data_IF_751347704954
#
_entry.id   IF_751347704954
#
_cell.length_a   1.000
_cell.length_b   1.000
_cell.length_c   1.000
_cell.angle_alpha   90.00
_cell.angle_beta   90.00
_cell.angle_gamma   90.00
#
_symmetry.space_group_name_H-M   'P 1'
#
loop_
_entity.id
_entity.type
_entity.pdbx_description
1 polymer ?
#
# COMPACT_ATOMS: atom_id res chain seq x y z
N UNK A 1 0.89 -12.53 -3.99
CA UNK A 1 0.35 -12.28 -3.03
C UNK A 1 1.64 -12.44 -2.04
N UNK A 2 2.22 -11.02 -1.85
CA UNK A 2 3.43 -10.77 -0.75
C UNK A 2 2.69 -10.80 0.92
N UNK A 3 3.17 -11.55 1.74
CA UNK A 3 2.86 -11.53 3.09
C UNK A 3 3.56 -10.36 3.94
N UNK A 4 3.13 -10.18 4.96
CA UNK A 4 3.94 -9.09 5.88
C UNK A 4 5.62 -9.28 5.96
N UNK A 5 6.11 -8.45 6.20
CA UNK A 5 7.67 -8.76 6.97
C UNK A 5 8.37 -8.90 5.32
N UNK A 6 8.22 -8.59 4.23
CA UNK A 6 8.66 -9.20 2.88
C UNK A 6 9.17 -8.36 2.35
N UNK A 7 10.36 -7.06 1.74
CA UNK A 7 10.02 -6.05 0.99
C UNK A 7 10.12 -6.18 0.01
N UNK A 8 9.38 -5.41 -1.15
CA UNK A 8 9.08 -5.86 -2.46
C UNK A 8 10.29 -5.78 -3.51
N UNK A 9 11.19 -4.71 -2.97
CA UNK A 9 12.40 -4.68 -3.93
C UNK A 9 13.86 -4.29 -2.96
N UNK A 10 15.09 -4.96 -3.36
CA UNK A 10 16.52 -4.49 -2.09
C UNK A 10 16.30 -3.68 -1.76
N UNK A 11 16.64 -3.11 -0.47
CA UNK A 11 16.90 -1.92 0.06
C UNK A 11 17.96 -2.15 1.04
N UNK A 12 18.19 -1.18 2.14
CA UNK A 12 19.21 -1.59 2.95
C UNK A 12 19.37 -2.51 4.02
N UNK A 13 19.93 -3.36 3.94
CA UNK A 13 19.98 -4.76 4.89
C UNK A 13 18.36 -5.82 4.44
N UNK A 14 18.38 -5.61 3.16
CA UNK A 14 17.93 -6.39 2.57
C UNK A 14 18.05 -6.36 0.78
N UNK A 15 19.42 -7.51 0.59
CA UNK A 15 19.68 -7.34 -0.38
C UNK A 15 19.08 -8.79 -1.14
N UNK A 16 18.95 -9.71 -0.28
CA UNK A 16 19.11 -11.05 -0.88
C UNK A 16 17.37 -11.64 -0.52
N UNK A 17 16.62 -11.03 0.36
CA UNK A 17 15.28 -11.74 1.12
C UNK A 17 14.46 -10.69 0.56
N UNK A 18 14.28 -10.58 -0.86
CA UNK A 18 13.06 -9.61 -1.29
C UNK A 18 11.68 -10.14 -2.05
N UNK A 19 11.09 -9.71 -2.24
CA UNK A 19 9.74 -10.70 -3.46
C UNK A 19 10.26 -10.49 -5.00
N UNK A 20 11.34 -9.49 -5.15
CA UNK A 20 11.77 -9.64 -6.45
C UNK A 20 12.94 -10.63 -6.27
N UNK A 21 13.70 -10.90 -5.60
CA UNK A 21 14.46 -11.87 -5.22
C UNK A 21 13.48 -13.52 -5.58
N UNK A 22 12.29 -13.53 -5.57
CA UNK A 22 11.92 -14.46 -5.17
C UNK A 22 11.09 -14.57 -6.76
N UNK A 23 11.23 -13.50 -7.41
CA UNK A 23 10.39 -13.58 -8.52
C UNK A 23 11.44 -14.04 -9.79
N UNK A 24 12.84 -13.57 -9.30
CA UNK A 24 14.04 -13.68 -10.22
C UNK A 24 14.44 -15.37 -10.07
N UNK A 25 14.36 -16.12 -9.02
CA UNK A 25 14.33 -17.27 -8.65
C UNK A 25 13.21 -18.02 -9.43
N UNK A 26 11.96 -17.34 -9.68
CA UNK A 26 10.69 -18.01 -10.09
C UNK A 26 11.06 -18.08 -11.72
N UNK A 27 11.33 -16.96 -12.06
CA UNK A 27 11.57 -16.79 -13.48
C UNK A 27 12.85 -16.21 -14.04
N UNK A 28 14.06 -17.29 -13.95
CA UNK A 28 15.16 -16.80 -14.50
C UNK A 28 15.05 -16.33 -16.03
N UNK A 29 16.32 -15.39 -16.26
CA UNK A 29 16.33 -14.87 -17.46
C UNK A 29 15.60 -13.44 -17.92
N UNK A 30 14.28 -13.36 -16.62
CA UNK A 30 13.72 -12.60 -16.88
C UNK A 30 13.47 -11.29 -15.64
N UNK A 31 14.24 -9.73 -16.42
CA UNK A 31 14.38 -8.63 -15.33
C UNK A 31 13.26 -8.61 -14.25
N UNK A 32 13.40 -8.27 -13.15
CA UNK A 32 12.67 -7.74 -11.91
C UNK A 32 11.66 -6.43 -12.26
N UNK A 33 10.34 -6.32 -12.85
CA UNK A 33 10.28 -5.58 -13.02
C UNK A 33 8.60 -5.52 -12.28
N UNK A 34 8.91 -4.88 -10.70
CA UNK A 34 7.34 -4.84 -10.03
C UNK A 34 6.89 -3.17 -10.64
N UNK A 35 5.27 -3.51 -11.07
CA UNK A 35 4.70 -2.51 -11.25
C UNK A 35 3.87 -1.61 -9.81
N UNK A 36 3.94 -2.37 -8.89
CA UNK A 36 3.37 -1.70 -7.68
C UNK A 36 4.32 -2.16 -6.73
N UNK A 37 4.41 -1.35 -5.37
CA UNK A 37 5.61 -1.85 -4.13
C UNK A 37 4.06 -1.66 -3.32
N UNK A 38 4.79 -2.29 -2.05
CA UNK A 38 4.05 -2.24 -0.61
C UNK A 38 4.61 -2.03 0.18
N UNK A 39 4.85 -1.24 1.50
CA UNK A 39 5.89 -1.59 2.02
C UNK A 39 6.03 -3.02 2.89
N UNK A 40 6.95 -3.07 3.60
CA UNK A 40 7.71 -4.50 4.38
C UNK A 40 6.67 -4.66 5.29
N UNK A 41 5.68 -4.11 5.74
CA UNK A 41 4.75 -5.09 6.64
C UNK A 41 3.24 -4.72 6.11
N UNK A 42 3.25 -4.38 5.00
CA UNK A 42 1.71 -4.02 4.32
C UNK A 42 1.96 -5.60 3.73
N UNK A 43 0.55 -6.34 3.68
CA UNK A 43 0.74 -7.79 3.06
C UNK A 43 -0.26 -7.23 1.60
N UNK A 44 -0.58 -8.55 0.87
CA UNK A 44 -1.56 -8.20 -0.26
C UNK A 44 -0.80 -8.57 -1.72
N UNK A 45 -1.49 -8.02 -2.83
CA UNK A 45 -0.98 -8.42 -4.08
C UNK A 45 -0.12 -7.13 -4.44
N UNK A 46 1.04 -7.53 -5.35
CA UNK A 46 1.98 -7.14 -5.98
C UNK A 46 1.60 -7.67 -7.30
N UNK A 47 2.01 -6.78 -8.66
CA UNK A 47 2.24 -7.21 -9.63
C UNK A 47 3.99 -7.26 -10.44
N UNK A 48 4.39 -7.92 -10.64
CA UNK A 48 5.27 -7.64 -11.59
C UNK A 48 5.18 -8.36 -13.29
N UNK A 49 5.69 -7.55 -13.76
CA UNK A 49 6.10 -7.64 -15.23
C UNK A 49 6.99 -8.27 -15.82
N UNK A 50 6.30 -9.56 -17.00
CA UNK A 50 7.48 -9.91 -17.77
C UNK A 50 8.26 -9.41 -18.77
N UNK A 51 7.39 -8.23 -19.28
CA UNK A 51 8.48 -7.63 -20.46
C UNK A 51 8.35 -5.99 -19.58
N UNK A 52 9.06 -5.02 -20.68
CA UNK A 52 9.34 -3.64 -20.40
C UNK A 52 7.84 -2.86 -21.03
N UNK A 53 7.11 -3.69 -22.00
CA UNK A 53 6.22 -3.18 -22.57
C UNK A 53 4.76 -3.48 -21.84
N UNK A 54 4.91 -4.57 -21.14
CA UNK A 54 3.73 -4.53 -20.25
C UNK A 54 3.92 -3.98 -18.59
N UNK A 55 5.42 -3.77 -18.07
CA UNK A 55 5.21 -3.19 -16.64
C UNK A 55 5.28 -1.31 -17.27
N UNK A 56 5.37 -0.41 -18.90
CA UNK A 56 4.71 0.67 -18.87
C UNK A 56 3.41 0.61 -19.21
N UNK A 57 2.41 -0.34 -19.83
CA UNK A 57 0.84 -0.07 -19.81
C UNK A 57 0.71 -0.29 -18.38
N UNK A 58 0.61 -1.12 -17.52
CA UNK A 58 0.28 -1.38 -15.95
C UNK A 58 0.37 0.13 -14.85
N UNK A 59 1.69 0.10 -15.34
CA UNK A 59 1.84 1.68 -14.09
C UNK A 59 1.26 2.85 -14.48
N UNK A 60 0.63 2.99 -15.65
CA UNK A 60 -0.04 4.25 -15.64
C UNK A 60 -1.75 3.61 -15.26
N UNK A 61 -2.20 2.14 -15.69
CA UNK A 61 -3.60 1.87 -15.55
C UNK A 61 -3.99 1.26 -14.33
N UNK A 62 -3.04 0.88 -13.51
CA UNK A 62 -3.08 0.04 -12.44
C UNK A 62 -3.98 0.58 -11.22
N UNK A 63 -5.16 0.34 -10.99
CA UNK A 63 -6.29 0.69 -9.86
C UNK A 63 -5.71 -0.66 -8.35
N UNK A 64 -5.63 0.43 -7.81
CA UNK A 64 -5.64 -0.55 -6.08
C UNK A 64 -6.33 -0.32 -5.31
N UNK A 65 -6.98 -0.99 -4.61
CA UNK A 65 -8.07 -1.00 -3.45
C UNK A 65 -7.24 -1.45 -2.05
N UNK A 66 -7.25 -0.86 -1.16
CA UNK A 66 -6.28 -1.31 0.02
C UNK A 66 -7.91 -1.60 0.82
N UNK A 67 -7.53 -2.10 2.02
CA UNK A 67 -8.16 -2.26 3.01
C UNK A 67 -7.31 -2.34 4.60
N UNK A 68 -8.11 -1.18 5.41
CA UNK A 68 -7.32 -1.13 6.29
C UNK A 68 -8.01 -0.94 7.46
N UNK A 69 -7.77 -1.56 8.38
CA UNK A 69 -8.15 -0.77 10.10
C UNK A 69 -7.65 0.33 10.64
N UNK A 70 -8.51 1.22 11.39
CA UNK A 70 -8.12 2.34 11.98
C UNK A 70 -8.47 2.32 13.44
N UNK A 71 -7.29 3.02 13.75
CA UNK A 71 -8.17 3.10 15.30
C UNK A 71 -9.51 4.53 15.41
N UNK A 72 -10.11 4.26 16.21
CA UNK A 72 -11.43 4.82 16.55
C UNK A 72 -12.61 4.79 15.61
N UNK A 73 -13.70 5.56 15.83
CA UNK A 73 -14.81 5.47 14.78
C UNK A 73 -14.78 6.17 13.64
N UNK A 74 -15.12 6.31 12.59
CA UNK A 74 -14.96 6.72 11.28
C UNK A 74 -15.96 6.04 10.44
N UNK A 75 -17.08 7.27 9.74
CA UNK A 75 -17.99 6.80 9.43
C UNK A 75 -18.12 7.74 7.89
N UNK A 76 -19.20 7.22 7.35
CA UNK A 76 -19.07 7.76 5.41
C UNK A 76 -17.50 7.28 4.72
N UNK A 77 -17.79 8.42 4.03
CA UNK A 77 -16.68 8.50 3.06
C UNK A 77 -15.96 9.60 2.60
N UNK A 78 -14.82 9.79 2.39
CA UNK A 78 -14.02 11.18 2.52
C UNK A 78 -12.98 11.12 1.53
N UNK A 79 -11.93 12.34 1.25
CA UNK A 79 -11.11 12.24 0.65
C UNK A 79 -9.82 13.12 1.39
N UNK A 80 -8.83 12.26 1.63
CA UNK A 80 -7.12 13.45 2.37
C UNK A 80 -6.85 13.87 1.21
N UNK A 81 -6.37 14.99 1.10
CA UNK A 81 -6.05 15.53 -0.11
C UNK A 81 -5.08 16.40 1.08
N UNK A 82 -4.11 16.14 0.84
CA UNK A 82 -2.59 16.51 1.85
C UNK A 82 -1.11 16.24 1.29
N UNK A 83 -0.31 17.24 1.21
CA UNK A 83 1.06 16.84 0.30
C UNK A 83 1.99 16.02 1.34
N UNK A 84 2.72 15.04 1.50
CA UNK A 84 3.81 14.03 2.10
C UNK A 84 4.85 14.46 1.57
N UNK A 85 6.00 14.81 2.31
CA UNK A 85 7.51 15.12 3.07
C UNK A 85 7.87 13.67 3.42
N UNK A 86 9.33 14.14 3.53
CA UNK A 86 9.81 13.16 4.15
C UNK A 86 10.47 14.22 5.71
N UNK A 87 10.32 13.44 6.97
CA UNK A 87 10.30 14.28 8.39
C UNK A 87 11.93 14.66 8.19
N UNK A 88 12.57 15.91 8.36
CA UNK A 88 14.01 16.23 8.35
C UNK A 88 14.99 15.60 9.05
N UNK A 89 14.90 14.89 10.15
CA UNK A 89 15.41 14.38 10.75
C UNK A 89 15.50 12.44 10.56
N UNK A 90 14.38 12.01 9.63
CA UNK A 90 14.15 10.58 9.67
C UNK A 90 14.52 10.46 7.81
N UNK A 91 15.27 9.34 7.67
CA UNK A 91 15.31 8.82 6.71
C UNK A 91 14.17 7.27 5.91
N UNK A 92 13.19 7.15 7.05
CA UNK A 92 12.00 6.59 7.05
C UNK A 92 10.36 7.31 7.21
N UNK A 93 10.28 8.19 8.17
CA UNK A 93 9.00 8.90 8.74
C UNK A 93 8.77 10.16 7.54
N UNK A 94 7.33 9.52 7.07
CA UNK A 94 6.79 10.80 6.27
C UNK A 94 5.95 11.63 7.12
N UNK A 95 5.66 12.63 6.61
CA UNK A 95 4.73 13.82 7.21
C UNK A 95 4.10 14.45 6.17
N UNK A 96 2.68 15.02 6.61
CA UNK A 96 1.95 16.04 6.04
C UNK A 96 2.88 17.57 6.01
N UNK A 97 3.24 18.11 4.96
CA UNK A 97 3.72 18.86 5.07
C UNK A 97 4.11 19.60 3.76
N UNK A 98 3.72 21.48 3.54
CA UNK A 98 2.97 22.00 2.80
C UNK A 98 4.16 22.20 1.36
N UNK A 99 5.44 21.54 1.72
CA UNK A 99 6.68 21.69 0.40
C UNK A 99 6.54 20.08 0.18
N UNK A 100 5.67 19.05 0.53
CA UNK A 100 5.89 18.00 0.23
C UNK A 100 5.01 17.54 -1.41
N UNK A 101 5.56 16.45 -1.39
CA UNK A 101 4.36 15.92 -2.83
C UNK A 101 2.67 15.69 -2.48
N UNK A 102 2.38 16.37 -3.80
CA UNK A 102 1.05 15.92 -3.53
C UNK A 102 0.45 14.77 -3.30
N UNK A 103 -0.32 14.33 -2.74
CA UNK A 103 -0.86 13.08 -2.42
C UNK A 103 -2.24 12.81 -1.75
N UNK A 104 -3.34 12.18 -2.81
CA UNK A 104 -4.56 11.86 -2.48
C UNK A 104 -4.96 10.50 -2.48
N UNK A 105 -5.76 10.29 -0.81
CA UNK A 105 -6.24 9.13 -0.34
C UNK A 105 -7.92 9.08 -0.44
N UNK A 106 -8.71 8.55 -0.87
CA UNK A 106 -10.38 8.47 -0.78
C UNK A 106 -10.05 7.48 0.40
N UNK A 107 -11.09 7.36 0.58
CA UNK A 107 -11.65 6.28 1.67
C UNK A 107 -13.14 5.94 1.95
N UNK A 108 -13.92 4.84 2.46
CA UNK A 108 -14.89 4.91 2.41
C UNK A 108 -14.88 3.51 3.64
N UNK A 109 -15.78 4.31 5.53
CA UNK A 109 -15.94 3.23 5.95
C UNK A 109 -16.98 1.85 5.67
N UNK A 110 -16.51 0.63 6.19
CA UNK A 110 -17.57 -0.46 5.73
C UNK A 110 -18.04 -0.94 7.32
N UNK A 111 -17.29 -1.18 8.15
CA UNK A 111 -17.86 -1.87 9.10
C UNK A 111 -16.87 -0.84 10.62
N UNK A 112 -17.56 -0.57 11.65
CA UNK A 112 -17.06 -0.33 12.56
C UNK A 112 -17.65 -0.58 14.38
N UNK A 113 -16.78 -0.62 15.17
CA UNK A 113 -16.86 -1.06 16.33
C UNK A 113 -16.81 -0.17 17.16
N UNK A 114 -17.12 -0.01 18.78
CA UNK A 114 -16.22 1.25 19.60
C UNK A 114 -15.05 1.64 19.40
N UNK A 115 -13.81 0.56 18.94
CA UNK A 115 -12.31 1.05 18.96
C UNK A 115 -11.73 1.12 17.58
N UNK A 116 -12.28 0.75 16.59
CA UNK A 116 -11.92 0.08 14.86
C UNK A 116 -12.97 0.56 14.03
N UNK A 117 -12.64 1.03 12.90
CA UNK A 117 -13.38 0.87 12.13
C UNK A 117 -12.14 0.49 10.59
N UNK A 118 -13.08 -0.73 9.90
CA UNK A 118 -12.30 -1.24 8.80
C UNK A 118 -12.66 0.03 7.58
N UNK A 119 -11.83 0.40 6.80
CA UNK A 119 -11.65 1.02 5.60
C UNK A 119 -11.69 0.53 4.27
N UNK A 120 -12.04 0.63 3.50
CA UNK A 120 -11.59 0.66 1.84
C UNK A 120 -10.87 1.67 1.66
N UNK A 121 -10.24 1.80 0.79
CA UNK A 121 -9.10 2.67 0.15
C UNK A 121 -8.75 2.59 -1.04
N UNK A 122 -8.70 3.91 -1.67
CA UNK A 122 -8.44 3.85 -3.45
C UNK A 122 -6.94 5.24 -3.33
N UNK A 123 -6.05 5.10 -4.18
CA UNK A 123 -5.26 6.10 -4.14
C UNK A 123 -5.25 6.38 -5.67
N UNK A 124 -5.50 8.17 -5.64
CA UNK A 124 -4.63 8.68 -7.08
C UNK A 124 -2.84 8.71 -6.61
N UNK A 125 -2.39 8.53 -5.78
CA UNK A 125 -0.95 8.61 -6.20
C UNK A 125 -0.59 8.21 -5.08
N UNK A 126 1.13 7.27 -5.35
CA UNK A 126 1.17 6.29 -4.77
C UNK A 126 2.66 6.79 -3.86
N UNK A 127 2.69 7.77 -2.74
CA UNK A 127 3.93 8.38 -1.90
C UNK A 127 3.89 7.24 -1.07
N UNK A 128 5.24 7.33 -0.14
CA UNK A 128 5.70 5.84 0.56
C UNK A 128 5.07 6.57 1.73
N UNK A 129 3.99 5.58 2.34
CA UNK A 129 3.83 5.46 3.70
C UNK A 129 2.47 6.34 3.64
N UNK A 130 2.09 6.80 2.18
CA UNK A 130 0.32 7.53 2.00
C UNK A 130 -0.82 7.06 3.15
N UNK A 131 -0.80 6.20 3.02
CA UNK A 131 -2.50 5.77 3.74
C UNK A 131 -2.10 5.83 4.94
N UNK A 132 -0.81 5.22 5.67
CA UNK A 132 -0.75 5.54 6.80
C UNK A 132 -0.22 7.18 7.45
N UNK A 133 0.10 7.92 6.72
CA UNK A 133 0.60 9.38 7.21
C UNK A 133 -0.82 9.78 6.99
N UNK A 134 -1.66 9.57 6.08
CA UNK A 134 -3.12 10.22 5.64
C UNK A 134 -4.14 9.96 7.07
N UNK A 135 -3.84 8.87 7.35
CA UNK A 135 -4.93 8.11 8.54
C UNK A 135 -4.83 8.42 9.72
N UNK A 136 -3.28 8.26 10.03
CA UNK A 136 -2.91 9.61 11.47
C UNK A 136 -3.39 10.82 11.36
N UNK A 137 -3.01 12.11 10.18
CA UNK A 137 -3.20 12.92 10.08
C UNK A 137 -4.35 13.26 10.20
N UNK A 138 -5.49 12.63 10.04
CA UNK A 138 -7.12 12.71 10.26
C UNK A 138 -7.14 12.58 11.47
N UNK A 139 -6.59 12.06 12.79
CA UNK A 139 -6.50 11.52 13.91
C UNK A 139 -6.98 9.66 13.28
N UNK A 140 -6.75 9.14 12.80
CA UNK A 140 -6.98 7.20 12.52
C UNK A 140 -5.97 6.82 12.34
N UNK A 141 -4.94 6.51 13.12
CA UNK A 141 -3.64 6.11 12.45
C UNK A 141 -4.50 4.62 12.70
N UNK A 142 -3.82 3.82 11.74
CA UNK A 142 -3.95 2.22 11.49
C UNK A 142 -3.45 1.61 12.31
N UNK A 143 -4.22 0.62 12.89
CA UNK A 143 -3.91 -0.07 14.34
C UNK A 143 -2.44 -1.16 13.88
N UNK A 144 -1.97 -0.90 14.84
CA UNK A 144 -0.56 -1.89 14.61
C UNK A 144 0.28 -0.85 14.07
N UNK A 145 -0.04 0.28 14.12
CA UNK A 145 1.12 1.09 13.45
C UNK A 145 1.60 2.07 13.97
N UNK A 146 2.76 1.46 15.07
CA UNK A 146 3.57 2.05 15.48
C UNK A 146 4.59 3.57 15.47
N UNK A 147 4.41 3.62 13.90
CA UNK A 147 5.57 4.95 13.59
C UNK A 147 4.51 5.58 13.66
N UNK A 148 3.44 5.53 13.58
CA UNK A 148 2.33 6.51 12.97
C UNK A 148 1.85 7.21 13.89
N UNK A 149 1.59 6.31 15.37
CA UNK A 149 0.82 6.76 16.58
C UNK A 149 -0.72 5.58 16.98
N UNK A 150 -0.12 4.38 15.82
CA UNK A 150 -1.38 3.05 16.21
C UNK A 150 -0.73 2.38 17.39
N UNK A 151 -1.79 1.93 17.77
CA UNK A 151 -1.46 0.93 19.07
C UNK A 151 -1.20 -0.44 18.74
N UNK A 152 -0.80 -1.25 19.73
CA UNK A 152 -0.59 -2.79 18.58
C UNK A 152 -1.33 -3.60 20.04
N UNK A 153 -3.01 -2.87 20.35
CA UNK A 153 -3.58 -3.90 21.33
C UNK A 153 -4.11 -5.20 20.11
N UNK A 154 -4.16 -4.71 19.14
CA UNK A 154 -4.86 -6.09 18.51
C UNK A 154 -4.35 -6.93 17.30
N UNK A 155 -3.31 -5.92 16.49
CA UNK A 155 -1.91 -6.46 15.47
C UNK A 155 -0.57 -5.86 16.11
N UNK A 156 0.26 -6.61 15.50
CA UNK A 156 1.85 -5.91 16.42
C UNK A 156 2.24 -5.23 14.58
N UNK A 157 1.66 -5.10 13.52
CA UNK A 157 1.94 -5.09 12.32
C UNK A 157 0.79 -3.61 11.88
N UNK A 158 1.27 -2.53 11.19
CA UNK A 158 0.31 -1.70 10.63
C UNK A 158 -0.92 -2.88 9.30
N UNK A 159 -2.13 -2.54 10.06
CA UNK A 159 -2.87 -3.15 9.54
C UNK A 159 -3.32 -2.88 8.12
N UNK A 160 -2.60 -2.91 7.02
CA UNK A 160 -3.13 -2.83 6.06
C UNK A 160 -2.73 -3.67 4.89
N UNK A 161 -3.47 -3.82 3.84
CA UNK A 161 -3.86 -4.89 3.20
C UNK A 161 -4.18 -4.65 1.79
N UNK A 162 -3.50 -4.56 0.52
CA UNK A 162 -3.73 -4.21 -1.26
C UNK A 162 -4.34 -5.93 -1.25
N UNK A 163 -5.83 -5.12 -1.37
CA UNK A 163 -6.62 -6.53 -1.40
C UNK A 163 -7.43 -6.80 -3.01
N UNK A 164 -7.31 -5.34 -3.64
CA UNK A 164 -7.62 -5.94 -5.15
C UNK A 164 -6.98 -4.81 -6.02
N UNK A 165 -6.44 -5.73 -7.26
CA UNK A 165 -5.92 -4.77 -8.28
C UNK A 165 -6.97 -5.07 -9.38
N UNK A 166 -6.51 -4.14 -10.25
CA UNK A 166 -7.78 -4.02 -11.42
C UNK A 166 -6.80 -3.32 -12.40
N UNK A 167 -6.45 -4.48 -13.29
CA UNK A 167 -5.44 -4.76 -14.72
C UNK A 167 -6.14 -4.44 -15.87
N UNK A 168 -5.43 -3.57 -16.14
CA UNK A 168 -5.80 -3.47 -17.87
C UNK A 168 -4.96 -4.81 -18.94
N UNK A 169 -6.11 -5.10 -19.71
CA UNK A 169 -5.41 -6.17 -20.30
C UNK A 169 -4.64 -5.59 -21.58
N UNK A 170 -3.35 -5.76 -21.73
CA UNK A 170 -2.12 -5.13 -21.90
C UNK A 170 -1.98 -5.21 -23.88
N UNK A 171 -3.01 -6.21 -24.31
CA UNK A 171 -2.87 -6.28 -25.84
C UNK A 171 -4.75 -6.57 -26.84
N UNK A 172 -5.56 -6.18 -25.51
CA UNK A 172 -7.04 -6.48 -25.65
C UNK A 172 -8.01 -5.22 -24.71
N UNK A 173 -8.86 -5.31 -25.34
CA UNK A 173 -9.57 -4.34 -24.61
C UNK A 173 -10.23 -5.17 -23.49
N UNK A 174 -10.30 -4.57 -22.27
CA UNK A 174 -11.08 -4.62 -20.95
C UNK A 174 -10.25 -5.11 -19.86
N UNK A 175 -10.46 -5.34 -18.85
CA UNK A 175 -9.80 -5.86 -17.97
C UNK A 175 -9.88 -6.68 -16.94
N UNK A 176 -8.92 -7.12 -15.90
CA UNK A 176 -9.04 -7.97 -15.31
C UNK A 176 -8.46 -7.86 -13.73
N UNK A 177 -9.82 -8.46 -13.13
CA UNK A 177 -9.32 -8.02 -11.42
C UNK A 177 -9.54 -9.45 -10.65
N UNK A 178 -8.10 -9.23 -9.90
CA UNK A 178 -7.50 -10.21 -8.80
C UNK A 178 -7.69 -9.27 -7.40
N UNK A 179 -8.07 -10.40 -6.81
CA UNK A 179 -8.45 -10.37 -5.52
C UNK A 179 -7.64 -11.35 -4.60
N UNK A 180 -7.47 -10.75 -3.36
CA UNK A 180 -6.86 -11.63 -2.59
C UNK A 180 -7.39 -11.62 -0.85
N UNK A 181 -8.11 -12.45 -0.41
CA UNK A 181 -8.64 -12.49 1.22
C UNK A 181 -7.99 -11.57 1.62
N UNK A 182 -8.85 -11.13 2.89
CA UNK A 182 -8.08 -10.59 4.31
C UNK A 182 -7.59 -11.40 4.80
N UNK A 183 -6.45 -11.14 5.66
CA UNK A 183 -5.64 -11.76 6.34
C UNK A 183 -6.78 -11.94 7.67
N UNK A 184 -6.58 -12.69 8.65
CA UNK A 184 -7.33 -13.13 9.68
C UNK A 184 -6.28 -11.92 10.90
#
# INVERSE_FOLDING_TARGET
>A
HKPPDLPVHPSQNHYTDTLGNCFCAAYPGLACRPVNRLDRNTSGLCVFAKSAYAANQLQYHLQKRYYAVVEGVLTGSGTVSAPIAREQESIIIRCVRADGKPAVTHYRALQHNDKYTLLQLRLETGRTHQIRVHMAHIGHPLAGDTLYGGRTDAIDRQALHCGRLILPLVQKTGTVTVGAALPE
#
